data_IF_634931378432
#
_entry.id   IF_634931378432
#
_cell.length_a   1.000
_cell.length_b   1.000
_cell.length_c   1.000
_cell.angle_alpha   90.00
_cell.angle_beta   90.00
_cell.angle_gamma   90.00
#
_symmetry.space_group_name_H-M   'P 1'
#
loop_
_entity.id
_entity.type
_entity.pdbx_description
1 polymer ?
#
# COMPACT_ATOMS: atom_id res chain seq x y z
N UNK A 1 -23.94 19.23 -5.50
CA UNK A 1 -23.80 18.23 -4.82
C UNK A 1 -22.45 17.37 -5.44
N UNK A 2 -21.77 16.49 -4.93
CA UNK A 2 -20.82 16.25 -5.42
C UNK A 2 -21.22 14.29 -4.80
N UNK A 3 -21.02 13.48 -5.99
CA UNK A 3 -21.05 12.07 -6.17
C UNK A 3 -19.63 11.65 -5.95
N UNK A 4 -19.10 10.68 -5.24
CA UNK A 4 -17.91 9.87 -5.26
C UNK A 4 -18.34 8.55 -6.05
N UNK A 5 -17.20 8.16 -6.86
CA UNK A 5 -17.08 6.92 -7.41
C UNK A 5 -15.91 5.99 -6.85
N UNK A 6 -15.66 4.44 -6.77
CA UNK A 6 -14.48 4.40 -6.39
C UNK A 6 -14.26 3.58 -7.78
N UNK A 7 -12.50 3.32 -7.89
CA UNK A 7 -11.96 2.81 -8.57
C UNK A 7 -10.96 1.83 -8.85
N UNK A 8 -10.41 0.20 -9.08
CA UNK A 8 -11.81 -0.10 -9.95
C UNK A 8 -12.86 -0.50 -9.37
N UNK A 9 -14.26 -0.74 -9.61
CA UNK A 9 -15.50 -1.03 -9.00
C UNK A 9 -15.54 -3.04 -9.28
N UNK A 10 -15.52 -3.27 -8.15
CA UNK A 10 -15.99 -4.83 -7.83
C UNK A 10 -17.37 -5.19 -8.39
N UNK A 11 -17.84 -6.00 -8.70
CA UNK A 11 -16.87 -6.56 -9.66
C UNK A 11 -16.40 -5.79 -11.13
N UNK A 12 -15.63 -6.26 -11.61
CA UNK A 12 -14.42 -4.73 -12.31
C UNK A 12 -15.35 -4.54 -14.03
N UNK A 13 -16.23 -5.76 -14.17
CA UNK A 13 -16.71 -5.60 -15.59
C UNK A 13 -17.92 -4.43 -15.26
N UNK A 14 -18.21 -4.52 -13.95
CA UNK A 14 -19.28 -3.32 -13.69
C UNK A 14 -18.81 -1.32 -13.94
N UNK A 15 -17.34 -1.42 -13.95
CA UNK A 15 -16.92 -0.29 -14.27
C UNK A 15 -16.64 0.61 -15.65
N UNK A 16 -17.47 -0.07 -16.83
CA UNK A 16 -18.15 0.45 -17.59
C UNK A 16 -19.58 1.03 -17.58
N UNK A 17 -20.12 0.46 -16.93
CA UNK A 17 -21.45 0.57 -16.85
C UNK A 17 -21.97 1.64 -15.88
N UNK A 18 -20.81 1.99 -14.92
CA UNK A 18 -20.44 3.11 -13.95
C UNK A 18 -20.20 4.00 -14.24
N UNK A 19 -19.15 4.20 -15.17
CA UNK A 19 -18.45 5.14 -15.77
C UNK A 19 -20.24 5.71 -16.85
N UNK A 20 -20.63 4.78 -17.30
CA UNK A 20 -21.71 5.67 -18.30
C UNK A 20 -22.84 6.16 -17.05
N UNK A 21 -23.32 5.64 -16.40
CA UNK A 21 -23.97 6.10 -15.19
C UNK A 21 -23.48 7.51 -14.52
N UNK A 22 -22.57 7.37 -14.60
CA UNK A 22 -21.47 8.71 -14.09
C UNK A 22 -21.81 10.29 -14.98
N UNK A 23 -21.96 9.52 -16.24
CA UNK A 23 -22.08 10.50 -16.90
C UNK A 23 -23.56 10.89 -17.47
N UNK A 24 -24.13 10.26 -17.28
CA UNK A 24 -25.90 10.44 -16.97
C UNK A 24 -26.25 11.05 -16.49
N UNK A 25 -25.82 11.06 -14.80
CA UNK A 25 -25.92 11.44 -13.92
C UNK A 25 -25.78 12.65 -13.10
N UNK A 26 -24.37 13.13 -13.78
CA UNK A 26 -24.16 14.60 -13.89
C UNK A 26 -24.38 15.47 -15.41
N UNK A 27 -25.14 14.74 -16.10
CA UNK A 27 -26.09 15.74 -17.21
C UNK A 27 -27.56 15.97 -16.79
N UNK A 28 -28.03 15.16 -16.17
CA UNK A 28 -29.44 15.11 -15.76
C UNK A 28 -29.41 15.77 -14.61
N UNK A 29 -28.28 16.19 -13.39
CA UNK A 29 -28.78 16.12 -11.96
C UNK A 29 -27.67 17.12 -11.86
N UNK A 30 -27.15 18.17 -13.14
CA UNK A 30 -26.01 18.93 -12.86
C UNK A 30 -25.20 18.73 -11.80
N UNK A 31 -24.79 17.52 -10.86
CA UNK A 31 -23.77 17.25 -9.88
C UNK A 31 -22.68 16.64 -10.30
N UNK A 32 -21.45 17.24 -9.54
CA UNK A 32 -20.13 16.45 -10.03
C UNK A 32 -20.09 15.57 -9.70
N UNK A 33 -19.24 14.62 -10.55
CA UNK A 33 -18.42 13.43 -10.58
C UNK A 33 -16.82 12.91 -9.93
N UNK A 34 -16.80 12.86 -8.92
CA UNK A 34 -15.40 12.71 -8.30
C UNK A 34 -15.25 10.96 -8.61
N UNK A 35 -13.63 10.66 -9.49
CA UNK A 35 -13.25 9.46 -9.33
C UNK A 35 -12.40 9.25 -7.99
N UNK A 36 -12.17 8.36 -7.00
CA UNK A 36 -11.28 7.78 -6.31
C UNK A 36 -10.53 6.58 -6.91
N UNK A 37 -9.13 6.84 -7.42
CA UNK A 37 -8.84 5.63 -8.12
C UNK A 37 -7.95 4.72 -6.64
N UNK A 38 -8.28 3.16 -6.34
CA UNK A 38 -7.09 2.85 -5.69
C UNK A 38 -6.48 1.84 -6.37
N UNK A 39 -7.10 1.51 -7.73
CA UNK A 39 -5.91 0.59 -8.52
C UNK A 39 -6.11 1.00 -10.08
N UNK A 40 -5.27 0.66 -10.79
CA UNK A 40 -5.46 0.45 -11.86
C UNK A 40 -5.30 -0.83 -12.23
N UNK A 41 -6.22 -1.37 -13.22
CA UNK A 41 -6.43 -2.58 -13.32
C UNK A 41 -5.10 -3.21 -14.59
N UNK A 42 -5.27 -2.01 -15.49
CA UNK A 42 -4.77 -2.38 -16.88
C UNK A 42 -3.16 -2.69 -16.49
N UNK A 43 -3.06 -1.62 -15.25
CA UNK A 43 -1.18 -2.20 -14.61
C UNK A 43 -0.99 -3.57 -13.63
N UNK A 44 -1.70 -2.94 -12.91
CA UNK A 44 -1.66 -4.53 -11.73
C UNK A 44 -2.34 -5.50 -11.82
N UNK A 45 -2.93 -6.47 -12.79
CA UNK A 45 -3.63 -7.44 -13.59
C UNK A 45 -3.33 -7.73 -14.90
N UNK A 46 -3.23 -6.43 -15.83
CA UNK A 46 -3.05 -6.68 -16.79
C UNK A 46 -4.71 -7.11 -18.10
N UNK A 47 -5.37 -6.90 -16.89
CA UNK A 47 -6.98 -7.86 -17.12
C UNK A 47 -7.71 -6.76 -18.68
N UNK A 48 -6.84 -5.60 -18.43
CA UNK A 48 -7.67 -4.31 -19.03
C UNK A 48 -6.68 -3.77 -20.00
N UNK A 49 -7.08 -2.90 -21.13
CA UNK A 49 -6.05 -2.20 -21.62
C UNK A 49 -6.08 -0.78 -20.67
N UNK A 50 -5.44 -0.23 -21.46
CA UNK A 50 -4.90 1.33 -20.42
C UNK A 50 -5.70 1.73 -21.33
N UNK A 51 -5.88 2.16 -22.27
CA UNK A 51 -6.71 3.44 -23.02
C UNK A 51 -8.48 3.08 -22.86
N UNK A 52 -8.73 1.52 -22.43
CA UNK A 52 -10.12 1.18 -21.86
C UNK A 52 -10.33 1.89 -20.62
N UNK A 53 -9.13 2.02 -19.50
CA UNK A 53 -9.30 2.18 -18.86
C UNK A 53 -9.33 3.65 -18.65
N UNK A 54 -8.41 4.55 -19.27
CA UNK A 54 -8.27 5.62 -19.41
C UNK A 54 -9.50 6.97 -19.66
N UNK A 55 -9.91 5.72 -20.68
CA UNK A 55 -11.63 6.48 -21.19
C UNK A 55 -12.92 5.65 -20.17
N UNK A 56 -12.62 5.22 -19.69
CA UNK A 56 -13.38 5.06 -18.17
C UNK A 56 -13.16 5.82 -17.34
N UNK A 57 -12.07 6.05 -16.64
CA UNK A 57 -11.33 7.37 -16.13
C UNK A 57 -12.09 9.08 -16.49
N UNK A 58 -12.00 9.14 -18.11
CA UNK A 58 -11.94 10.26 -18.45
C UNK A 58 -13.69 10.81 -18.37
N UNK A 59 -14.71 9.67 -17.99
CA UNK A 59 -16.09 10.03 -18.37
C UNK A 59 -16.57 10.37 -16.46
N UNK A 60 -15.69 10.74 -15.86
CA UNK A 60 -16.19 11.87 -14.38
C UNK A 60 -15.47 13.09 -14.51
N UNK A 61 -15.77 13.69 -13.98
CA UNK A 61 -15.39 15.54 -13.78
C UNK A 61 -14.08 15.86 -12.92
N UNK A 62 -13.81 14.76 -12.09
CA UNK A 62 -12.21 14.85 -11.21
C UNK A 62 -12.33 13.95 -10.99
N UNK A 63 -10.53 13.57 -10.74
CA UNK A 63 -10.09 12.17 -10.22
C UNK A 63 -8.83 12.34 -9.43
N UNK A 64 -9.77 11.66 -8.60
CA UNK A 64 -8.55 11.49 -7.13
C UNK A 64 -7.02 10.49 -7.11
N UNK A 65 -6.06 10.69 -7.33
CA UNK A 65 -5.01 9.59 -7.85
C UNK A 65 -3.92 9.34 -6.83
N UNK A 66 -3.20 8.25 -6.20
CA UNK A 66 -2.43 8.76 -5.55
C UNK A 66 -1.71 9.60 -5.39
N UNK A 67 -0.71 10.13 -5.73
CA UNK A 67 0.58 11.24 -5.94
C UNK A 67 1.16 11.30 -7.12
N UNK A 68 2.05 11.97 -7.78
CA UNK A 68 2.28 12.84 -9.01
C UNK A 68 3.13 11.79 -9.89
N UNK A 69 3.37 10.75 -9.61
CA UNK A 69 3.49 9.82 -11.03
C UNK A 69 2.96 8.86 -11.43
N UNK A 70 1.47 8.73 -10.66
CA UNK A 70 -0.02 8.47 -10.89
C UNK A 70 -0.13 9.59 -12.12
N UNK A 71 -0.20 10.34 -11.60
CA UNK A 71 -0.88 11.52 -12.18
C UNK A 71 -0.62 11.57 -13.39
N UNK A 72 1.20 11.89 -13.51
CA UNK A 72 1.99 11.77 -14.77
C UNK A 72 1.31 10.45 -15.67
N UNK A 73 1.63 9.16 -15.06
CA UNK A 73 0.82 8.55 -15.84
C UNK A 73 -0.46 8.71 -16.35
N UNK A 74 -1.40 8.95 -15.87
CA UNK A 74 -2.78 9.37 -16.01
C UNK A 74 -2.73 10.31 -17.32
N UNK A 75 -1.86 11.16 -17.36
CA UNK A 75 -1.82 12.47 -18.28
C UNK A 75 -1.44 11.47 -19.36
N UNK A 76 0.13 11.08 -19.21
CA UNK A 76 0.88 10.61 -20.63
C UNK A 76 -0.18 9.98 -21.59
N UNK A 77 -0.79 8.95 -21.11
CA UNK A 77 -2.10 7.54 -21.52
C UNK A 77 -3.32 8.16 -21.95
N UNK A 78 -3.42 10.29 -21.72
CA UNK A 78 -4.84 10.44 -22.21
C UNK A 78 -5.83 10.84 -21.35
N UNK A 79 -5.51 10.95 -20.50
CA UNK A 79 -6.48 11.85 -19.29
C UNK A 79 -6.38 13.31 -19.21
N UNK A 80 -7.44 13.47 -19.53
CA UNK A 80 -7.91 14.99 -19.63
C UNK A 80 -8.64 15.73 -18.61
N UNK A 81 -8.57 15.01 -17.90
CA UNK A 81 -9.94 15.70 -15.81
C UNK A 81 -9.01 15.98 -15.53
N UNK A 82 -8.81 17.26 -14.41
CA UNK A 82 -8.78 17.36 -13.37
C UNK A 82 -7.85 16.13 -12.06
N UNK A 83 -6.57 16.14 -12.08
CA UNK A 83 -6.46 15.26 -11.24
C UNK A 83 -5.91 15.64 -9.60
N UNK A 84 -6.34 15.27 -9.02
CA UNK A 84 -5.80 15.92 -7.14
C UNK A 84 -4.69 14.04 -6.87
N UNK A 85 -3.94 15.29 -5.80
CA UNK A 85 -3.11 13.97 -5.19
C UNK A 85 -3.85 13.43 -3.95
N UNK A 86 -3.75 12.30 -3.48
CA UNK A 86 -4.50 11.54 -2.11
C UNK A 86 -3.52 11.53 -1.31
N UNK A 87 -2.31 11.41 -1.46
CA UNK A 87 -0.80 11.14 -1.08
C UNK A 87 -0.68 9.74 0.12
N UNK A 88 -1.65 9.74 0.95
CA UNK A 88 -1.66 8.85 1.62
C UNK A 88 -3.54 8.24 1.97
N UNK A 89 -4.02 7.46 2.11
CA UNK A 89 -4.85 7.19 2.76
C UNK A 89 -5.44 7.08 3.90
N UNK A 90 -6.34 7.58 4.60
CA UNK A 90 -6.92 7.46 5.86
C UNK A 90 -6.72 6.10 6.33
N UNK A 91 -7.02 5.39 7.51
CA UNK A 91 -6.78 4.30 7.98
C UNK A 91 -8.34 4.55 9.33
N UNK A 92 -8.72 3.61 9.57
CA UNK A 92 -10.06 3.25 10.37
C UNK A 92 -9.59 2.15 11.19
N UNK A 93 -9.12 2.59 12.63
CA UNK A 93 -8.91 1.50 13.62
C UNK A 93 -10.20 1.85 14.94
N UNK A 94 -10.76 0.42 14.92
CA UNK A 94 -11.46 0.25 16.09
C UNK A 94 -10.82 -0.47 17.34
N UNK A 95 -10.85 0.87 18.50
CA UNK A 95 -9.98 0.64 19.86
C UNK A 95 -9.15 0.91 19.99
N UNK A 96 -8.54 0.88 20.74
CA UNK A 96 -7.27 0.95 21.24
C UNK A 96 -6.22 -0.23 21.44
N UNK A 97 -4.66 -0.01 21.14
CA UNK A 97 -3.31 -0.81 21.26
C UNK A 97 -3.18 -1.35 22.37
N UNK A 98 -3.46 -2.41 22.77
CA UNK A 98 -2.85 -3.22 23.86
C UNK A 98 -1.64 -2.70 23.94
N UNK A 99 -0.85 -2.29 25.39
CA UNK A 99 0.54 -2.05 25.22
C UNK A 99 1.65 -3.28 25.07
N UNK A 100 2.03 -3.01 24.35
CA UNK A 100 3.00 -4.03 24.02
C UNK A 100 4.69 -4.11 24.59
N UNK A 101 4.73 -4.67 25.83
CA UNK A 101 6.10 -4.43 25.97
C UNK A 101 7.42 -4.56 25.32
N UNK A 102 7.44 -5.22 24.06
CA UNK A 102 8.50 -5.15 23.64
C UNK A 102 7.74 -6.52 22.27
N UNK A 103 8.31 -5.83 21.00
CA UNK A 103 8.05 -6.91 20.09
C UNK A 103 9.07 -7.78 19.45
N UNK A 104 8.63 -9.36 18.92
CA UNK A 104 9.50 -10.02 19.46
C UNK A 104 9.40 -10.12 17.61
N UNK A 105 9.33 -9.59 16.81
CA UNK A 105 9.84 -9.93 15.64
C UNK A 105 9.96 -8.38 15.02
N UNK A 106 11.22 -8.56 13.93
CA UNK A 106 11.74 -7.19 13.86
C UNK A 106 10.79 -6.94 12.73
N UNK A 107 10.51 -7.90 11.52
CA UNK A 107 9.19 -7.50 10.34
C UNK A 107 8.17 -8.01 10.63
N UNK A 108 6.83 -6.94 9.77
CA UNK A 108 5.49 -7.46 9.90
C UNK A 108 5.60 -7.38 8.27
N UNK A 109 4.63 -8.60 7.84
CA UNK A 109 4.18 -8.31 6.83
C UNK A 109 2.69 -8.84 6.29
N UNK A 110 1.73 -7.32 6.21
CA UNK A 110 0.58 -7.56 5.77
C UNK A 110 -0.25 -7.25 4.91
N UNK A 111 -1.05 -8.03 4.35
CA UNK A 111 -2.09 -7.89 3.69
C UNK A 111 -2.21 -9.25 2.96
N UNK A 112 -2.32 -9.51 1.11
CA UNK A 112 -2.07 -10.40 0.24
C UNK A 112 -1.05 -11.17 0.58
N UNK A 113 -0.96 -12.40 0.94
CA UNK A 113 0.47 -12.90 1.24
C UNK A 113 0.29 -14.46 -0.20
N UNK A 114 -0.43 -14.39 -1.12
CA UNK A 114 -0.57 -15.77 -1.95
C UNK A 114 0.45 -15.24 -3.01
N UNK A 115 1.30 -16.50 -3.38
CA UNK A 115 2.83 -16.70 -4.40
C UNK A 115 2.36 -15.37 -5.39
N UNK A 116 1.67 -15.18 -6.20
CA UNK A 116 1.46 -14.50 -7.10
C UNK A 116 1.83 -12.74 -6.54
N UNK A 117 1.63 -12.30 -5.53
CA UNK A 117 1.92 -10.95 -5.26
C UNK A 117 3.07 -10.82 -4.19
N UNK A 118 3.09 -11.87 -2.91
CA UNK A 118 4.31 -12.08 -2.35
C UNK A 118 5.12 -12.92 -2.20
N UNK A 119 5.72 -13.37 -3.44
CA UNK A 119 6.06 -14.58 -3.82
C UNK A 119 7.67 -14.63 -2.62
N UNK A 120 7.91 -13.48 -2.64
CA UNK A 120 9.12 -13.24 -2.05
C UNK A 120 9.58 -13.75 -0.78
N UNK A 121 7.84 -13.92 0.00
CA UNK A 121 7.57 -14.43 1.30
C UNK A 121 8.51 -15.57 1.73
N UNK A 122 8.63 -16.92 0.87
CA UNK A 122 8.88 -18.13 0.81
C UNK A 122 10.67 -17.75 0.45
N UNK A 123 11.44 -17.06 0.22
CA UNK A 123 12.92 -16.33 0.51
C UNK A 123 13.04 -15.54 1.27
N UNK A 124 12.39 -15.39 1.77
CA UNK A 124 12.97 -14.72 4.02
C UNK A 124 14.04 -15.71 4.63
N UNK A 125 13.43 -17.14 4.52
CA UNK A 125 14.23 -18.23 5.00
C UNK A 125 15.96 -17.73 4.43
N UNK A 126 16.33 -16.87 3.41
CA UNK A 126 18.04 -16.54 3.01
C UNK A 126 17.72 -15.37 4.03
N UNK A 127 17.62 -14.69 4.56
CA UNK A 127 17.80 -13.51 5.48
C UNK A 127 17.36 -14.40 7.02
N UNK A 128 17.83 -15.15 7.53
CA UNK A 128 17.95 -15.53 8.80
C UNK A 128 18.22 -15.33 9.63
N UNK A 129 18.80 -14.03 10.04
CA UNK A 129 19.67 -13.59 10.92
C UNK A 129 17.75 -12.29 11.51
N UNK A 130 16.82 -12.15 10.77
CA UNK A 130 15.51 -11.52 11.63
C UNK A 130 14.42 -12.14 11.58
N UNK A 131 13.70 -12.14 12.31
CA UNK A 131 12.04 -12.67 12.56
C UNK A 131 10.93 -12.02 11.79
N UNK A 132 10.23 -12.79 10.83
CA UNK A 132 9.05 -12.11 10.17
C UNK A 132 7.87 -12.26 10.93
N UNK A 133 7.17 -11.67 11.31
CA UNK A 133 5.53 -11.86 11.55
C UNK A 133 4.14 -11.87 10.18
N UNK A 134 3.74 -13.01 9.43
CA UNK A 134 3.18 -12.69 8.46
C UNK A 134 1.38 -12.80 9.35
N UNK A 135 0.25 -11.68 8.51
CA UNK A 135 -0.54 -11.41 8.95
C UNK A 135 -1.46 -11.23 7.57
N UNK A 136 -2.52 -12.14 7.22
CA UNK A 136 -2.84 -12.04 5.95
C UNK A 136 -3.45 -13.34 5.49
N UNK A 137 -3.89 -13.36 4.53
CA UNK A 137 -4.34 -15.17 3.76
C UNK A 137 -3.97 -14.85 2.55
N UNK A 138 -3.88 -16.32 2.13
CA UNK A 138 -3.04 -16.95 0.55
C UNK A 138 -1.99 -17.24 1.09
N UNK A 139 -0.98 -17.79 2.24
CA UNK A 139 0.04 -18.15 3.00
C UNK A 139 -0.23 -19.49 2.37
N UNK A 140 1.15 -19.59 1.93
CA UNK A 140 1.24 -21.42 2.47
C UNK A 140 2.45 -21.52 3.86
N UNK A 141 1.67 -22.00 4.93
CA UNK A 141 2.90 -22.09 5.56
C UNK A 141 3.65 -23.34 5.55
N UNK A 142 3.14 -24.73 5.39
CA UNK A 142 4.67 -25.33 4.76
C UNK A 142 5.42 -25.22 4.28
N UNK A 143 5.41 -24.25 3.04
CA UNK A 143 7.09 -23.50 2.68
C UNK A 143 7.39 -22.57 3.02
N UNK A 144 7.28 -21.96 4.35
CA UNK A 144 7.97 -21.28 5.44
C UNK A 144 9.33 -21.24 5.90
N UNK A 145 10.36 -20.23 6.16
CA UNK A 145 11.03 -20.87 6.92
C UNK A 145 11.12 -20.48 8.52
N UNK A 146 12.31 -21.19 9.10
CA UNK A 146 11.90 -21.30 10.74
C UNK A 146 12.10 -19.60 11.49
N UNK A 147 12.05 -18.74 10.82
CA UNK A 147 12.65 -17.72 11.27
C UNK A 147 10.95 -16.72 10.62
N UNK A 148 10.17 -17.22 10.35
CA UNK A 148 8.96 -16.75 9.49
C UNK A 148 8.21 -17.31 10.24
N UNK A 149 7.08 -16.53 11.35
CA UNK A 149 5.79 -17.25 11.84
C UNK A 149 4.42 -16.38 11.08
N UNK A 150 3.66 -17.17 11.03
CA UNK A 150 1.77 -16.78 10.56
C UNK A 150 1.35 -16.45 11.24
N UNK A 151 0.76 -15.39 11.43
CA UNK A 151 -0.40 -15.13 12.66
C UNK A 151 -1.45 -14.82 12.21
N UNK A 152 -1.94 -15.33 11.62
CA UNK A 152 -3.36 -15.21 11.09
C UNK A 152 -3.80 -13.97 10.21
N UNK A 153 -5.28 -14.13 10.07
CA UNK A 153 -5.52 -12.97 9.37
C UNK A 153 -6.57 -12.29 10.04
N UNK A 154 -7.41 -10.54 10.22
CA UNK A 154 -8.34 -10.01 10.87
C UNK A 154 -8.50 -9.12 10.16
N UNK A 155 -9.62 -8.45 10.54
CA UNK A 155 -10.10 -7.13 9.79
C UNK A 155 -9.31 -6.51 9.47
N UNK A 156 -9.41 -5.18 8.23
CA UNK A 156 -8.67 -4.04 8.44
C UNK A 156 -8.72 -3.09 9.53
N UNK A 157 -9.56 -2.63 10.08
CA UNK A 157 -9.92 -1.65 11.24
C UNK A 157 -9.73 -2.38 12.21
N UNK A 158 -9.34 -3.95 12.61
CA UNK A 158 -8.82 -4.40 13.93
C UNK A 158 -7.24 -4.57 13.88
N UNK A 159 -6.97 -5.03 12.51
CA UNK A 159 -5.55 -5.29 12.66
C UNK A 159 -4.34 -4.54 12.63
N UNK A 160 -4.68 -3.06 13.08
CA UNK A 160 -3.53 -2.19 13.39
C UNK A 160 -2.90 -2.14 14.79
N UNK A 161 -4.43 -3.13 15.59
CA UNK A 161 -4.26 -3.32 17.29
C UNK A 161 -3.21 -4.85 17.33
N UNK A 162 -3.63 -5.83 16.19
CA UNK A 162 -3.11 -6.98 16.66
C UNK A 162 -1.44 -6.82 16.00
N UNK A 163 -1.00 -6.27 15.02
CA UNK A 163 0.13 -6.18 14.35
C UNK A 163 1.26 -5.82 15.00
N UNK A 164 2.18 -7.20 15.51
CA UNK A 164 3.48 -6.98 16.47
C UNK A 164 4.96 -7.03 15.74
N UNK A 165 5.79 -6.29 15.64
CA UNK A 165 7.03 -6.32 14.84
C UNK A 165 7.69 -4.52 14.99
N UNK A 166 8.87 -4.69 14.94
CA UNK A 166 9.08 -3.31 14.51
C UNK A 166 9.50 -2.33 13.41
N UNK A 167 9.24 -3.47 12.29
CA UNK A 167 9.21 -3.07 11.28
C UNK A 167 7.98 -3.32 10.32
N UNK A 168 7.62 -2.26 9.47
CA UNK A 168 6.31 -2.99 8.55
C UNK A 168 6.96 -2.92 6.90
N UNK A 169 7.26 -4.15 6.69
CA UNK A 169 7.54 -4.19 5.01
C UNK A 169 6.27 -3.49 3.86
N UNK A 170 7.01 -2.94 3.15
CA UNK A 170 5.74 -2.42 2.16
C UNK A 170 6.50 -2.95 0.99
N UNK A 171 6.33 -3.98 0.45
CA UNK A 171 7.12 -5.25 -0.96
C UNK A 171 5.85 -6.07 -1.57
N UNK A 172 6.62 -6.03 -2.48
CA UNK A 172 5.63 -7.04 -3.66
C UNK A 172 6.39 -7.73 -4.71
N UNK A 173 5.69 -8.50 -5.43
CA UNK A 173 6.51 -9.81 -6.02
C UNK A 173 7.50 -11.24 -5.55
N UNK A 174 8.37 -11.44 -6.48
CA UNK A 174 9.18 -12.90 -5.90
C UNK A 174 10.43 -12.82 -5.86
N UNK A 175 10.98 -11.27 -5.26
CA UNK A 175 12.12 -11.36 -5.53
C UNK A 175 12.38 -10.32 -3.85
N UNK A 176 13.99 -10.96 -3.02
CA UNK A 176 13.74 -10.08 -1.77
C UNK A 176 15.20 -8.84 -2.68
N UNK A 177 15.51 -9.55 -3.74
CA UNK A 177 16.34 -8.72 -4.19
C UNK A 177 15.75 -7.16 -4.79
N UNK A 178 14.85 -7.34 -5.39
CA UNK A 178 13.75 -6.12 -5.69
C UNK A 178 12.70 -6.71 -5.75
N UNK A 179 11.30 -5.49 -6.08
CA UNK A 179 10.26 -5.58 -6.73
C UNK A 179 10.30 -5.82 -7.88
N UNK A 180 9.54 -7.12 -8.53
CA UNK A 180 9.80 -7.68 -9.88
C UNK A 180 8.12 -7.88 -10.18
N UNK A 181 7.89 -8.21 -11.03
CA UNK A 181 6.36 -8.80 -11.73
C UNK A 181 5.41 -7.50 -11.77
N UNK A 182 4.09 -7.63 -12.32
CA UNK A 182 3.34 -6.67 -12.49
C UNK A 182 3.19 -5.82 -10.97
N UNK A 183 2.50 -6.59 -9.88
CA UNK A 183 2.81 -6.12 -8.70
C UNK A 183 3.72 -5.34 -8.40
N UNK A 184 5.19 -5.62 -8.50
CA UNK A 184 6.25 -5.28 -8.00
C UNK A 184 6.65 -3.82 -9.10
N UNK A 185 6.14 -4.00 -9.95
CA UNK A 185 6.31 -2.71 -10.99
C UNK A 185 5.32 -1.59 -10.60
N UNK A 186 4.29 -1.89 -10.55
CA UNK A 186 2.83 -1.46 -9.93
C UNK A 186 3.29 0.11 -9.03
N UNK A 187 4.70 -0.85 -7.54
CA UNK A 187 5.05 -0.14 -6.63
C UNK A 187 5.48 1.13 -7.12
N UNK A 188 5.94 1.46 -8.35
CA UNK A 188 6.77 2.49 -8.97
C UNK A 188 5.81 4.03 -9.29
N UNK A 189 4.50 3.53 -9.29
CA UNK A 189 3.48 4.67 -9.28
C UNK A 189 2.13 4.75 -8.14
N UNK A 190 1.95 3.39 -7.72
CA UNK A 190 0.73 3.72 -6.62
C UNK A 190 1.62 4.01 -5.25
N UNK A 191 0.38 3.61 -4.07
CA UNK A 191 0.38 4.08 -2.85
C UNK A 191 -0.58 3.01 -1.98
N UNK A 192 0.81 2.04 -1.30
CA UNK A 192 -0.27 1.14 -1.15
C UNK A 192 -0.97 1.40 0.20
N UNK A 193 -2.47 0.63 0.62
CA UNK A 193 -2.69 0.99 1.84
C UNK A 193 -1.53 0.06 3.12
N UNK A 194 -0.72 -0.40 2.14
CA UNK A 194 0.30 -1.46 3.88
C UNK A 194 1.08 -0.52 4.62
N UNK A 195 1.03 0.86 3.33
CA UNK A 195 1.94 2.13 4.34
C UNK A 195 1.32 2.95 5.33
N UNK A 196 -0.04 3.20 5.01
CA UNK A 196 -1.48 3.36 5.95
C UNK A 196 -1.56 2.89 7.54
N UNK A 197 -1.93 1.36 7.10
CA UNK A 197 -1.86 0.17 8.06
C UNK A 197 -1.08 0.46 9.00
N UNK A 198 0.45 0.95 8.34
CA UNK A 198 1.96 0.50 9.58
C UNK A 198 2.26 1.69 10.57
N UNK A 199 1.46 3.00 9.22
CA UNK A 199 1.41 4.57 10.53
C UNK A 199 0.84 4.52 11.38
N UNK A 200 -0.38 3.63 10.98
CA UNK A 200 -2.12 3.71 11.74
C UNK A 200 -1.54 3.13 13.16
N UNK A 201 -0.49 1.85 13.10
CA UNK A 201 -0.16 1.10 14.16
C UNK A 201 0.86 1.81 14.49
N UNK A 202 1.63 3.20 14.29
CA UNK A 202 2.60 3.23 14.72
C UNK A 202 3.86 2.76 14.72
N UNK A 203 3.99 1.81 13.52
CA UNK A 203 5.24 1.23 12.81
C UNK A 203 6.05 1.88 11.87
N UNK A 204 7.31 2.12 12.11
CA UNK A 204 8.29 2.48 11.27
C UNK A 204 8.20 1.21 9.51
N UNK A 205 8.37 2.17 8.57
CA UNK A 205 8.21 0.79 7.41
C UNK A 205 9.65 1.00 6.72
N UNK A 206 9.41 0.12 6.12
CA UNK A 206 10.44 -0.51 5.10
C UNK A 206 10.16 -0.84 3.39
N UNK A 207 10.49 0.38 2.75
CA UNK A 207 10.19 0.36 1.04
C UNK A 207 11.30 0.27 0.45
N UNK A 208 10.52 -0.14 -1.11
CA UNK A 208 11.55 -0.07 -2.15
C UNK A 208 12.00 0.79 -2.51
N UNK A 209 13.22 1.56 -2.72
CA UNK A 209 13.62 3.00 -3.26
C UNK A 209 13.14 3.28 -4.33
N UNK A 210 12.73 2.35 -4.81
CA UNK A 210 12.42 2.59 -6.44
C UNK A 210 10.71 3.21 -6.36
N UNK A 211 9.95 2.18 -5.07
CA UNK A 211 8.37 2.89 -5.32
C UNK A 211 7.91 4.17 -5.13
N UNK A 212 7.10 4.64 -5.35
CA UNK A 212 6.23 5.56 -5.10
C UNK A 212 6.21 6.08 -3.65
N UNK A 213 6.45 5.27 -2.72
CA UNK A 213 6.14 6.39 -1.87
C UNK A 213 7.69 6.42 -0.99
N UNK A 214 8.67 5.85 -1.54
CA UNK A 214 9.91 6.42 -1.02
C UNK A 214 10.37 7.63 -0.91
N UNK A 215 9.97 8.33 -1.98
CA UNK A 215 9.88 9.74 -1.57
C UNK A 215 9.25 10.95 -0.55
N UNK A 216 7.89 9.88 0.16
CA UNK A 216 7.12 10.45 1.52
C UNK A 216 7.90 9.72 2.58
N UNK A 217 8.32 8.35 2.56
CA UNK A 217 9.06 7.73 3.52
C UNK A 217 10.46 8.52 3.94
N UNK A 218 11.22 8.69 2.76
CA UNK A 218 12.45 9.71 3.20
C UNK A 218 12.05 10.95 3.62
N UNK A 219 11.33 12.21 3.16
CA UNK A 219 11.48 13.26 2.96
C UNK A 219 10.74 13.05 4.42
N UNK A 220 9.56 12.39 5.22
CA UNK A 220 9.06 12.24 6.39
C UNK A 220 9.67 11.67 7.33
N UNK A 221 10.60 10.85 7.10
CA UNK A 221 11.57 10.14 7.85
C UNK A 221 10.69 9.42 8.62
N UNK A 222 10.14 8.69 7.75
CA UNK A 222 9.43 7.48 8.29
C UNK A 222 9.43 6.29 8.31
N UNK A 223 10.64 5.57 8.17
CA UNK A 223 11.19 4.58 8.25
C UNK A 223 12.39 4.49 7.03
N UNK A 224 12.90 3.82 6.54
CA UNK A 224 14.39 3.22 5.54
C UNK A 224 13.80 2.83 3.89
N UNK A 225 14.23 3.55 2.92
CA UNK A 225 14.13 3.18 1.66
C UNK A 225 15.30 2.07 1.34
N UNK A 226 14.91 0.91 1.03
CA UNK A 226 16.46 -0.16 0.64
C UNK A 226 15.78 -0.40 -1.28
N UNK A 227 16.77 -1.28 -1.85
CA UNK A 227 17.10 -1.56 -2.78
C UNK A 227 16.91 -3.28 -2.91
N UNK A 228 17.37 -3.93 -1.81
CA UNK A 228 16.55 -5.39 -1.35
C UNK A 228 16.47 -5.27 0.24
N UNK A 229 15.65 -6.23 0.08
CA UNK A 229 15.78 -6.88 1.65
C UNK A 229 16.75 -7.34 2.71
N UNK A 230 18.11 -7.76 1.53
CA UNK A 230 19.26 -8.25 2.48
C UNK A 230 20.19 -6.68 3.17
N UNK A 231 19.82 -5.37 2.16
CA UNK A 231 20.17 -4.38 2.28
C UNK A 231 19.22 -3.52 3.96
N UNK A 232 18.25 -3.68 4.16
CA UNK A 232 17.26 -3.83 4.98
C UNK A 232 17.70 -4.43 6.57
N UNK A 233 18.36 -5.95 6.42
CA UNK A 233 18.55 -6.79 7.27
C UNK A 233 20.00 -5.91 7.87
N UNK A 234 20.84 -5.48 6.91
CA UNK A 234 21.73 -4.66 7.31
C UNK A 234 21.22 -3.53 7.52
N UNK A 235 21.09 -2.46 7.28
CA UNK A 235 20.63 -1.23 8.45
C UNK A 235 19.59 -1.67 9.50
N UNK A 236 18.77 -2.46 9.74
CA UNK A 236 17.93 -2.42 10.74
C UNK A 236 19.35 -3.35 11.82
N UNK A 237 20.27 -4.17 11.28
CA UNK A 237 20.99 -4.54 12.51
C UNK A 237 21.92 -3.12 13.30
N UNK A 238 22.56 -2.27 12.17
CA UNK A 238 23.30 -0.88 12.88
C UNK A 238 22.24 0.02 13.24
N UNK A 239 21.31 -0.20 12.45
CA UNK A 239 20.63 1.48 13.48
C UNK A 239 20.47 1.38 14.72
N UNK A 240 21.30 2.56 15.28
CA UNK A 240 21.05 3.40 16.63
C UNK A 240 19.60 3.29 17.62
N UNK A 241 19.42 3.03 18.71
CA UNK A 241 17.92 3.03 19.15
C UNK A 241 17.60 4.52 19.05
N UNK A 242 18.67 5.92 19.23
CA UNK A 242 17.74 6.68 19.51
C UNK A 242 17.44 7.39 18.18
N UNK A 243 18.07 6.95 16.66
CA UNK A 243 17.64 6.94 15.24
C UNK A 243 16.24 6.56 14.68
N UNK A 244 16.19 4.99 15.63
CA UNK A 244 15.05 4.33 15.73
C UNK A 244 14.08 5.22 16.04
N UNK A 245 14.25 5.42 17.29
CA UNK A 245 13.01 6.24 18.43
C UNK A 245 12.70 7.71 17.26
N UNK A 246 13.85 8.37 17.00
CA UNK A 246 13.18 9.27 15.91
C UNK A 246 12.32 9.06 14.38
N UNK A 247 12.84 8.00 14.42
CA UNK A 247 11.70 7.52 13.18
C UNK A 247 10.43 7.44 13.68
N UNK A 248 9.83 6.60 14.96
CA UNK A 248 8.94 6.28 15.87
C UNK A 248 7.90 7.72 16.22
N UNK A 249 9.20 8.45 16.46
CA UNK A 249 7.90 10.45 17.10
C UNK A 249 7.63 10.93 15.68
N UNK A 250 8.72 10.79 14.41
CA UNK A 250 7.90 11.14 13.45
C UNK A 250 6.49 11.11 12.89
N UNK A 251 6.25 9.32 13.43
CA UNK A 251 5.56 8.52 12.95
C UNK A 251 4.01 8.66 13.51
N UNK A 252 3.96 9.41 15.00
CA UNK A 252 3.01 9.34 15.97
C UNK A 252 2.02 10.33 15.24
N UNK A 253 2.83 11.75 14.88
CA UNK A 253 1.98 12.75 13.94
C UNK A 253 1.32 12.49 12.80
N UNK A 254 1.70 11.84 12.02
CA UNK A 254 1.26 11.02 10.75
C UNK A 254 0.31 9.91 11.34
N UNK A 255 0.05 9.12 12.07
CA UNK A 255 -0.83 8.43 13.02
C UNK A 255 -2.06 9.04 12.82
N UNK A 256 -1.92 10.44 13.88
CA UNK A 256 -3.05 11.22 14.32
C UNK A 256 -3.66 11.43 13.09
N UNK A 257 -2.87 12.02 12.09
CA UNK A 257 -3.57 12.41 10.88
C UNK A 257 -4.66 11.45 10.39
N UNK A 258 -3.92 10.14 9.65
CA UNK A 258 -4.33 8.92 9.18
C UNK A 258 -5.81 8.27 9.72
N UNK A 259 -5.73 8.14 11.78
CA UNK A 259 -6.27 7.56 12.33
C UNK A 259 -7.89 8.91 12.10
N UNK A 260 -7.49 9.89 12.47
CA UNK A 260 -8.66 11.33 12.34
C UNK A 260 -9.44 11.48 11.27
N UNK A 261 -8.84 11.45 10.06
CA UNK A 261 -9.07 11.71 8.45
C UNK A 261 -9.26 12.93 7.89
#
# INVERSE_FOLDING_TARGET
DIVVFEHPYIPAEYSSALAFLSKLVSKLKKVKTVLIIHDLNSIRLGNLTISKEIKQINSYDAVICHNDLMKSFLQQNGCTKKLINLWLFDYIVKGEKETIQKADYDIVIAGNLSIEKSGYIYSLKKVSSLKFALYGIGVMEEKLGGNISYMGSFSPDILPLKIEGRWGLVWDGDSIDRCIGDNGEYLKINNPHKLSLYLSSGIPVIVWNKSAIAFIVNHYQLGISVSSIKEAEHIIKHISEEKYQEICDNIQIFKERIVSG
#
